data_IF_249436402779
#
_entry.id   IF_249436402779
#
_cell.length_a   1.000
_cell.length_b   1.000
_cell.length_c   1.000
_cell.angle_alpha   90.00
_cell.angle_beta   90.00
_cell.angle_gamma   90.00
#
_symmetry.space_group_name_H-M   'P 1'
#
loop_
_entity.id
_entity.type
_entity.pdbx_description
1 polymer ?
#
# COMPACT_ATOMS: atom_id res chain seq x y z
N UNK A 1 11.76 34.37 -21.12
CA UNK A 1 10.84 34.30 -19.67
C UNK A 1 10.06 33.19 -19.71
N UNK A 2 10.44 31.76 -20.50
CA UNK A 2 9.62 30.98 -20.17
C UNK A 2 10.31 29.81 -20.77
N UNK A 3 11.51 29.33 -19.34
CA UNK A 3 12.01 27.88 -19.50
C UNK A 3 12.34 27.84 -18.14
N UNK A 4 12.11 27.61 -16.91
CA UNK A 4 11.82 26.55 -16.56
C UNK A 4 10.37 25.84 -15.57
N UNK A 5 9.74 24.94 -16.19
CA UNK A 5 8.67 24.52 -15.66
C UNK A 5 8.94 23.28 -15.86
N UNK A 6 9.35 22.56 -17.08
CA UNK A 6 9.01 21.20 -16.82
C UNK A 6 10.57 20.46 -16.16
N UNK A 7 11.10 21.18 -15.71
CA UNK A 7 12.49 20.30 -14.96
C UNK A 7 12.17 19.94 -13.36
N UNK A 8 10.81 20.90 -12.60
CA UNK A 8 10.41 20.36 -10.96
C UNK A 8 9.57 19.53 -11.12
N UNK A 9 9.21 18.96 -12.17
CA UNK A 9 7.76 17.93 -11.78
C UNK A 9 8.30 16.59 -12.27
N UNK A 10 9.08 16.22 -12.81
CA UNK A 10 9.95 15.04 -12.71
C UNK A 10 10.81 14.57 -11.48
N UNK A 11 11.36 15.53 -10.60
CA UNK A 11 12.02 14.94 -9.59
C UNK A 11 11.21 14.74 -8.60
N UNK A 12 10.27 15.91 -8.39
CA UNK A 12 8.99 15.95 -7.59
C UNK A 12 8.23 14.33 -7.43
N UNK A 13 8.08 13.67 -8.35
CA UNK A 13 7.05 12.25 -8.60
C UNK A 13 7.81 10.97 -8.08
N UNK A 14 9.31 11.37 -8.38
CA UNK A 14 10.44 10.15 -7.86
C UNK A 14 11.00 10.54 -6.78
N UNK A 15 11.63 11.75 -6.55
CA UNK A 15 11.55 12.09 -5.36
C UNK A 15 10.55 11.74 -4.31
N UNK A 16 9.17 11.79 -4.24
CA UNK A 16 8.09 11.45 -3.22
C UNK A 16 8.38 10.16 -3.62
N UNK A 17 8.95 9.20 -4.81
CA UNK A 17 8.53 7.46 -4.62
C UNK A 17 9.62 6.93 -3.73
N UNK A 18 10.78 7.62 -4.06
CA UNK A 18 11.67 6.77 -3.29
C UNK A 18 11.70 7.88 -2.00
N UNK A 19 11.79 8.34 -1.42
CA UNK A 19 11.05 9.71 -0.08
C UNK A 19 10.32 7.93 0.76
N UNK A 20 9.26 7.91 0.03
CA UNK A 20 8.00 7.60 0.26
C UNK A 20 8.04 6.52 0.27
N UNK A 21 8.82 5.11 -0.44
CA UNK A 21 9.13 4.04 0.00
C UNK A 21 10.54 4.09 0.95
N UNK A 22 11.10 4.72 0.61
CA UNK A 22 12.44 4.65 2.23
C UNK A 22 11.31 4.79 3.29
N UNK A 23 10.98 6.24 3.54
CA UNK A 23 10.06 6.28 4.82
C UNK A 23 8.54 5.16 4.95
N UNK A 24 8.16 4.33 3.76
CA UNK A 24 7.57 3.44 4.19
C UNK A 24 8.42 1.99 5.26
N UNK A 25 9.59 1.81 3.97
CA UNK A 25 10.15 1.15 4.95
C UNK A 25 11.15 1.05 6.38
N UNK A 26 11.48 1.90 5.98
CA UNK A 26 12.02 2.61 7.13
C UNK A 26 11.32 3.31 8.60
N UNK A 27 9.56 3.45 8.47
CA UNK A 27 8.76 3.49 9.28
C UNK A 27 8.35 2.50 9.93
N UNK A 28 8.07 0.74 9.09
CA UNK A 28 8.04 -0.18 9.00
C UNK A 28 9.38 -0.91 9.65
N UNK A 29 10.35 -0.71 9.34
CA UNK A 29 11.49 -1.01 10.43
C UNK A 29 11.56 -0.29 11.95
N UNK A 30 11.15 0.84 11.47
CA UNK A 30 10.97 1.48 13.03
C UNK A 30 9.60 0.67 14.33
N UNK A 31 8.67 1.12 13.40
CA UNK A 31 7.55 -0.09 14.04
C UNK A 31 7.90 -1.40 14.51
N UNK A 32 8.79 -2.19 13.60
CA UNK A 32 9.47 -3.62 14.21
C UNK A 32 10.37 -3.58 15.01
N UNK A 33 11.33 -2.32 15.10
CA UNK A 33 12.29 -1.92 16.56
C UNK A 33 11.40 -1.97 17.62
N UNK A 34 10.51 -1.13 18.03
CA UNK A 34 9.88 -0.60 18.36
C UNK A 34 9.16 -1.65 19.31
N UNK A 35 8.04 -2.59 18.08
CA UNK A 35 7.60 -4.14 18.57
C UNK A 35 8.52 -4.70 19.39
N UNK A 36 9.62 -5.15 18.89
CA UNK A 36 10.98 -5.77 19.34
C UNK A 36 11.16 -5.26 20.96
N UNK A 37 11.38 -4.33 20.67
CA UNK A 37 11.62 -3.74 22.33
C UNK A 37 10.44 -4.35 23.50
N UNK A 38 9.51 -4.48 22.73
CA UNK A 38 8.21 -4.30 23.75
C UNK A 38 8.22 -6.30 24.18
N UNK A 39 8.97 -6.89 23.62
CA UNK A 39 8.93 -8.51 23.63
C UNK A 39 9.96 -9.15 24.62
N UNK A 40 11.11 -8.23 24.76
CA UNK A 40 12.58 -8.53 24.90
C UNK A 40 12.71 -8.32 26.62
N UNK A 41 11.95 -7.87 27.55
CA UNK A 41 12.11 -7.56 28.65
C UNK A 41 11.30 -9.26 29.66
N UNK A 42 11.71 -9.96 30.28
CA UNK A 42 11.47 -10.68 31.31
C UNK A 42 10.99 -9.94 31.80
N UNK A 43 9.52 -10.21 32.45
CA UNK A 43 9.48 -9.58 34.19
C UNK A 43 10.27 -10.47 35.29
N UNK A 44 10.91 -10.52 36.08
CA UNK A 44 11.66 -9.97 36.89
C UNK A 44 12.30 -8.77 37.53
N UNK A 45 11.15 -8.35 38.95
CA UNK A 45 11.91 -8.00 39.66
C UNK A 45 10.62 -7.44 41.22
N UNK A 46 10.06 -8.42 42.03
CA UNK A 46 9.16 -7.67 43.18
C UNK A 46 10.37 -7.15 43.83
N UNK A 47 9.78 -6.49 44.54
CA UNK A 47 9.96 -6.08 46.00
C UNK A 47 10.15 -4.46 46.58
N UNK A 48 9.04 -3.66 46.65
CA UNK A 48 9.14 -2.51 47.39
C UNK A 48 9.50 -1.12 47.07
N UNK A 49 9.04 -0.07 47.20
CA UNK A 49 8.31 0.71 48.41
C UNK A 49 7.10 2.40 47.63
N UNK A 50 6.28 2.49 48.19
CA UNK A 50 5.18 3.05 48.25
C UNK A 50 5.42 4.65 47.63
N UNK A 51 4.26 5.38 46.55
CA UNK A 51 3.68 6.85 46.53
C UNK A 51 4.18 7.08 45.65
N UNK A 52 3.50 7.75 44.48
CA UNK A 52 3.49 8.73 43.07
C UNK A 52 3.31 7.91 41.99
N UNK A 53 2.06 7.91 41.24
CA UNK A 53 1.53 8.09 40.10
C UNK A 53 2.50 6.75 39.33
N UNK A 54 1.68 5.22 39.64
CA UNK A 54 1.89 4.19 38.18
C UNK A 54 1.43 4.96 36.71
N UNK A 55 2.94 5.11 36.64
CA UNK A 55 2.91 4.75 34.86
C UNK A 55 3.38 3.81 33.98
N UNK A 56 2.73 2.91 34.04
CA UNK A 56 3.42 1.32 33.22
C UNK A 56 4.27 1.54 32.34
N UNK A 57 5.32 1.07 32.58
CA UNK A 57 6.39 1.37 31.46
C UNK A 57 6.11 1.27 30.02
N UNK A 58 5.00 0.00 29.82
CA UNK A 58 4.48 0.50 28.46
C UNK A 58 3.41 0.81 27.71
N UNK A 59 2.45 1.83 28.28
CA UNK A 59 2.02 2.60 27.78
C UNK A 59 1.96 3.78 26.75
N UNK A 60 2.15 3.00 25.91
CA UNK A 60 2.54 3.86 24.24
C UNK A 60 1.44 5.11 24.31
N UNK A 61 2.30 6.29 23.78
CA UNK A 61 1.11 7.26 23.83
C UNK A 61 -0.24 7.06 22.89
N UNK A 62 -0.97 7.74 23.45
CA UNK A 62 -2.41 7.57 22.30
C UNK A 62 -2.00 8.06 20.98
N UNK A 63 -1.44 9.62 21.13
CA UNK A 63 -0.80 9.67 20.07
C UNK A 63 0.14 8.64 18.57
N UNK A 64 0.49 8.17 19.37
CA UNK A 64 1.86 7.16 18.93
C UNK A 64 0.71 6.18 18.68
N UNK A 65 -0.11 5.41 19.33
CA UNK A 65 -1.36 4.72 18.48
C UNK A 65 -2.14 5.05 17.68
N UNK A 66 -2.10 6.41 17.63
CA UNK A 66 -3.33 7.15 16.66
C UNK A 66 -2.41 6.96 15.33
N UNK A 67 -1.02 7.65 15.38
CA UNK A 67 -0.19 7.81 14.31
C UNK A 67 -0.39 5.85 13.48
N UNK A 68 0.00 4.77 14.29
CA UNK A 68 0.34 3.60 13.80
C UNK A 68 -0.59 3.51 13.24
N UNK A 69 -2.31 3.52 13.71
CA UNK A 69 -3.32 3.28 13.44
C UNK A 69 -4.20 3.43 11.85
N UNK A 70 -3.32 4.90 11.77
CA UNK A 70 -3.79 5.45 10.42
C UNK A 70 -2.82 5.47 9.47
N UNK A 71 -2.18 4.11 9.97
CA UNK A 71 -0.66 3.35 8.23
C UNK A 71 -0.25 3.94 7.69
N UNK A 72 -0.09 5.78 7.71
CA UNK A 72 0.13 6.71 6.58
C UNK A 72 0.70 6.13 5.72
N UNK A 73 2.17 5.00 5.97
CA UNK A 73 2.54 4.47 4.98
C UNK A 73 1.70 3.99 3.42
N UNK A 74 0.58 3.38 3.99
CA UNK A 74 -0.55 2.58 3.09
C UNK A 74 -0.71 3.57 1.97
N UNK A 75 -1.05 4.69 2.15
CA UNK A 75 -1.44 5.67 1.37
C UNK A 75 -1.03 5.86 0.11
N UNK A 76 0.44 5.72 0.64
CA UNK A 76 1.69 5.38 -0.73
C UNK A 76 0.88 4.91 -1.93
N UNK A 77 -0.28 4.07 -1.90
CA UNK A 77 -0.87 3.25 -2.82
C UNK A 77 -2.18 3.50 -3.40
N UNK A 78 -2.10 4.61 -2.61
CA UNK A 78 -3.38 5.56 -3.59
C UNK A 78 -2.45 6.28 -4.46
N UNK A 79 -0.95 7.32 -4.34
CA UNK A 79 -0.74 8.31 -5.20
C UNK A 79 -0.07 7.55 -5.67
N UNK A 80 0.92 6.39 -5.92
CA UNK A 80 1.58 5.86 -6.96
C UNK A 80 0.80 5.89 -8.20
N UNK A 81 -0.28 4.78 -8.13
CA UNK A 81 -0.73 4.45 -9.61
C UNK A 81 -1.45 5.59 -10.30
N UNK A 82 -1.82 6.82 -9.02
CA UNK A 82 -2.54 8.03 -9.71
C UNK A 82 -1.14 8.89 -10.49
N UNK A 83 0.09 9.22 -9.61
CA UNK A 83 0.76 9.63 -10.04
C UNK A 83 1.44 9.22 -11.58
N UNK A 84 1.72 7.68 -11.72
CA UNK A 84 2.32 7.10 -12.67
C UNK A 84 1.56 6.88 -13.71
N UNK A 85 0.56 6.83 -13.70
CA UNK A 85 -1.07 6.87 -14.60
C UNK A 85 -1.23 8.48 -14.86
N UNK A 86 -0.88 9.44 -14.43
CA UNK A 86 -0.70 11.06 -14.59
C UNK A 86 0.39 10.89 -15.57
N UNK A 87 1.46 10.45 -15.22
CA UNK A 87 3.17 10.74 -15.66
C UNK A 87 2.87 10.33 -17.73
N UNK A 88 2.43 9.48 -17.02
CA UNK A 88 2.39 8.65 -18.91
C UNK A 88 1.26 9.22 -19.48
N UNK A 89 0.25 9.47 -18.96
CA UNK A 89 -0.66 10.63 -19.50
C UNK A 89 -0.40 11.60 -20.27
N UNK A 90 0.18 12.27 -19.10
CA UNK A 90 1.25 13.96 -19.61
C UNK A 90 2.47 13.82 -20.53
N UNK A 91 2.86 12.60 -20.92
CA UNK A 91 4.17 11.75 -21.37
C UNK A 91 3.11 12.07 -23.27
N UNK A 92 2.20 11.78 -23.22
CA UNK A 92 1.26 11.06 -24.39
C UNK A 92 0.67 12.13 -24.91
N UNK A 93 -0.32 13.35 -23.87
CA UNK A 93 -0.56 14.14 -24.60
C UNK A 93 -0.70 15.32 -24.46
N UNK A 94 0.50 15.56 -23.70
CA UNK A 94 1.01 17.06 -22.88
C UNK A 94 0.04 17.82 -22.00
N UNK A 95 -1.49 16.78 -21.58
CA UNK A 95 -2.31 17.80 -20.78
C UNK A 95 -1.88 17.55 -19.25
N UNK A 96 -2.35 18.04 -18.59
CA UNK A 96 -2.38 17.48 -16.90
C UNK A 96 -3.50 19.11 -16.35
N UNK A 97 -4.33 18.32 -15.62
CA UNK A 97 -5.17 19.31 -14.80
C UNK A 97 -5.52 19.02 -13.48
N UNK A 98 -4.40 19.73 -12.36
CA UNK A 98 -4.24 19.63 -11.23
C UNK A 98 -5.61 19.49 -10.52
N UNK A 99 -6.94 20.15 -11.09
CA UNK A 99 -8.44 20.15 -10.53
C UNK A 99 -8.40 18.47 -10.56
N UNK A 100 -8.56 17.70 -11.32
CA UNK A 100 -8.70 16.70 -11.56
C UNK A 100 -7.96 15.18 -10.62
N UNK A 101 -6.66 15.50 -11.11
CA UNK A 101 -5.39 15.43 -9.84
C UNK A 101 -5.85 15.24 -8.65
N UNK A 102 -6.14 16.71 -8.01
CA UNK A 102 -6.20 16.22 -6.66
C UNK A 102 -7.70 15.94 -6.53
N UNK A 103 -8.52 16.19 -7.60
CA UNK A 103 -9.86 15.22 -6.89
C UNK A 103 -9.98 13.71 -6.86
N UNK A 104 -9.02 13.08 -7.97
CA UNK A 104 -8.79 11.57 -8.05
C UNK A 104 -8.06 11.31 -6.70
N UNK A 105 -7.22 12.01 -6.13
CA UNK A 105 -6.43 11.81 -5.58
C UNK A 105 -6.76 11.68 -3.92
N UNK A 106 -7.94 12.63 -3.38
CA UNK A 106 -8.53 12.77 -2.61
C UNK A 106 -9.69 11.76 -2.55
N UNK A 107 -10.39 11.70 -3.61
CA UNK A 107 -11.23 10.28 -3.69
C UNK A 107 -10.15 8.93 -3.50
N UNK A 108 -9.58 8.94 -3.59
CA UNK A 108 -8.67 7.18 -3.86
C UNK A 108 -8.38 7.52 -2.72
N UNK A 109 -7.61 8.39 -2.06
CA UNK A 109 -7.28 8.83 -0.17
C UNK A 109 -8.50 8.08 0.58
N UNK A 110 -9.96 8.15 0.36
CA UNK A 110 -11.26 7.87 1.06
C UNK A 110 -11.55 6.37 0.65
N UNK A 111 -11.10 5.69 -0.53
CA UNK A 111 -10.93 4.52 -0.86
C UNK A 111 -9.97 3.56 -0.28
N UNK A 112 -9.12 4.13 0.28
CA UNK A 112 -7.52 3.57 0.99
C UNK A 112 -8.34 3.41 2.00
N UNK A 113 -8.76 4.78 3.16
CA UNK A 113 -9.58 5.38 4.01
C UNK A 113 -10.57 4.07 4.40
N UNK A 114 -11.80 3.30 3.34
CA UNK A 114 -12.33 2.13 3.34
C UNK A 114 -12.01 0.90 4.04
N UNK A 115 -10.93 1.01 2.97
CA UNK A 115 -10.04 -0.34 2.79
C UNK A 115 -9.48 -0.51 4.53
N UNK A 116 -9.01 0.15 4.81
CA UNK A 116 -8.14 0.52 6.51
C UNK A 116 -9.46 0.11 7.09
N UNK A 117 -10.29 0.69 7.84
CA UNK A 117 -11.53 1.14 8.09
C UNK A 117 -12.15 -0.44 8.33
N UNK A 118 -12.41 -0.74 7.08
CA UNK A 118 -13.51 -2.37 6.75
C UNK A 118 -12.81 -3.14 7.25
N UNK A 119 -11.20 -3.40 7.02
CA UNK A 119 -9.95 -4.69 7.46
C UNK A 119 -10.49 -4.56 9.14
N UNK A 120 -10.24 -3.42 9.82
CA UNK A 120 -9.79 -3.54 10.58
C UNK A 120 -11.64 -3.51 11.83
N UNK A 121 -12.63 -3.47 11.37
CA UNK A 121 -14.49 -4.02 11.28
C UNK A 121 -14.34 -5.41 10.94
N UNK A 122 -13.83 -5.98 10.08
CA UNK A 122 -14.30 -7.39 10.09
C UNK A 122 -13.37 -8.50 10.83
N UNK A 123 -12.09 -7.66 10.85
CA UNK A 123 -11.51 -8.62 11.54
C UNK A 123 -11.35 -8.71 12.95
N UNK A 124 -11.81 -7.48 13.50
CA UNK A 124 -12.32 -7.37 15.16
C UNK A 124 -13.52 -8.58 14.94
N UNK A 125 -14.45 -8.56 13.76
CA UNK A 125 -15.63 -9.46 14.02
C UNK A 125 -15.55 -11.16 14.14
N UNK A 126 -14.12 -11.35 13.53
CA UNK A 126 -13.26 -12.57 13.31
C UNK A 126 -12.82 -12.97 15.01
N UNK A 127 -12.20 -11.51 15.42
CA UNK A 127 -11.45 -12.08 16.61
C UNK A 127 -9.76 -12.36 16.39
N UNK A 128 -9.60 -11.63 15.03
CA UNK A 128 -8.08 -11.09 14.61
C UNK A 128 -7.84 -10.12 15.45
N UNK A 129 -8.20 -9.31 15.73
CA UNK A 129 -7.94 -8.12 16.04
C UNK A 129 -7.90 -7.98 17.28
N UNK A 130 -8.07 -8.75 18.13
CA UNK A 130 -8.73 -8.87 19.86
C UNK A 130 -7.32 -7.80 20.59
N UNK A 131 -6.04 -7.93 20.05
CA UNK A 131 -5.13 -7.82 21.49
C UNK A 131 -4.58 -6.86 20.28
N UNK A 132 -4.57 -6.07 19.21
CA UNK A 132 -4.26 -5.29 18.19
C UNK A 132 -4.63 -4.02 18.67
N UNK A 133 -3.35 -3.35 19.74
CA UNK A 133 -4.22 -1.85 20.29
C UNK A 133 -4.13 -0.96 19.26
N UNK A 134 -3.76 -0.82 17.89
CA UNK A 134 -3.60 -0.37 16.81
C UNK A 134 -4.70 -0.07 16.18
N UNK A 135 -5.72 -0.86 16.28
CA UNK A 135 -6.75 -1.36 15.42
C UNK A 135 -7.77 -0.11 15.66
N UNK A 136 -8.44 0.59 14.65
CA UNK A 136 -8.87 1.86 15.50
C UNK A 136 -10.70 1.33 15.87
N UNK A 137 -10.85 -0.51 15.74
CA UNK A 137 -12.33 -0.53 16.25
C UNK A 137 -11.72 -0.40 18.07
N UNK A 138 -10.42 -1.00 18.23
CA UNK A 138 -9.78 -1.18 19.78
C UNK A 138 -9.87 0.33 20.41
N UNK A 139 -9.03 1.29 19.43
CA UNK A 139 -8.87 2.56 19.49
C UNK A 139 -10.14 3.53 20.19
N UNK A 140 -11.50 3.83 19.12
CA UNK A 140 -12.29 4.19 19.57
C UNK A 140 -13.33 2.98 20.14
N UNK A 141 -12.95 1.77 20.70
CA UNK A 141 -13.98 1.44 21.60
C UNK A 141 -15.26 0.54 21.02
N UNK A 142 -15.28 0.76 20.12
CA UNK A 142 -16.55 0.49 19.33
C UNK A 142 -16.20 0.11 17.60
N UNK A 143 -17.63 -1.06 17.21
CA UNK A 143 -17.62 -1.24 15.90
C UNK A 143 -18.21 -0.57 15.03
N UNK A 144 -19.63 0.34 15.98
CA UNK A 144 -20.11 0.72 14.58
C UNK A 144 -19.69 2.11 13.84
N UNK A 145 -19.08 2.77 15.17
CA UNK A 145 -18.32 4.26 14.44
C UNK A 145 -16.81 4.32 13.43
N UNK A 146 -15.93 3.16 13.24
CA UNK A 146 -15.21 2.72 12.06
C UNK A 146 -15.70 2.43 11.03
N UNK A 147 -17.29 1.50 11.41
CA UNK A 147 -17.85 0.98 9.77
C UNK A 147 -18.29 1.97 9.44
N UNK A 148 -19.31 2.77 9.81
CA UNK A 148 -19.82 4.41 9.66
C UNK A 148 -18.89 5.20 8.71
N UNK A 149 -17.78 5.38 9.35
CA UNK A 149 -16.70 6.40 8.85
C UNK A 149 -16.45 5.12 7.19
N UNK A 150 -15.73 3.94 7.43
CA UNK A 150 -15.42 2.96 6.14
C UNK A 150 -16.34 3.39 5.02
N UNK A 151 -17.98 3.30 5.22
CA UNK A 151 -18.75 3.29 4.38
C UNK A 151 -18.86 4.65 3.83
N UNK A 152 -18.86 5.86 4.77
CA UNK A 152 -19.18 7.50 4.29
C UNK A 152 -18.06 7.41 3.87
N UNK A 153 -16.76 6.66 3.40
CA UNK A 153 -15.37 7.09 3.28
C UNK A 153 -15.65 6.58 1.43
N UNK A 154 -16.44 5.60 1.43
CA UNK A 154 -16.53 4.69 0.23
C UNK A 154 -17.72 5.33 -0.68
N UNK A 155 -18.69 6.42 -0.26
CA UNK A 155 -19.53 6.37 -0.67
C UNK A 155 -18.91 8.27 -1.30
N UNK A 156 -18.33 8.83 -0.17
CA UNK A 156 -17.47 10.33 -0.79
C UNK A 156 -16.89 10.30 -2.02
N UNK A 157 -16.01 9.31 -1.94
CA UNK A 157 -14.86 8.48 -2.62
C UNK A 157 -15.02 8.08 -3.83
N UNK A 158 -16.19 7.36 -3.97
CA UNK A 158 -16.77 6.88 -5.14
C UNK A 158 -17.46 8.11 -5.98
N UNK A 159 -18.38 9.11 -5.31
CA UNK A 159 -18.83 10.24 -5.99
C UNK A 159 -17.60 10.60 -6.42
N UNK A 160 -16.60 11.01 -5.53
CA UNK A 160 -15.44 11.93 -6.85
C UNK A 160 -14.99 11.36 -7.67
N UNK A 161 -14.78 9.78 -7.46
CA UNK A 161 -14.66 9.35 -8.86
C UNK A 161 -15.61 9.47 -9.88
N UNK A 162 -16.54 9.30 -10.11
CA UNK A 162 -17.81 9.13 -10.76
C UNK A 162 -17.58 10.51 -11.19
N UNK A 163 -17.68 11.65 -10.19
CA UNK A 163 -17.51 12.92 -10.76
C UNK A 163 -16.74 13.00 -11.92
N UNK A 164 -15.33 12.74 -11.42
CA UNK A 164 -14.13 12.98 -12.53
C UNK A 164 -14.36 12.28 -13.79
N UNK A 165 -14.87 10.99 -13.44
CA UNK A 165 -15.20 10.58 -14.94
C UNK A 165 -16.33 10.72 -15.87
N UNK A 166 -16.97 11.59 -15.31
CA UNK A 166 -18.37 12.01 -15.85
C UNK A 166 -17.62 13.49 -16.36
N UNK A 167 -16.67 14.06 -16.03
CA UNK A 167 -16.35 15.16 -16.55
C UNK A 167 -14.96 14.96 -17.36
N UNK A 168 -14.43 14.09 -17.36
CA UNK A 168 -13.96 12.99 -18.48
C UNK A 168 -13.91 12.74 -19.76
N UNK A 169 -15.88 12.69 -19.21
CA UNK A 169 -16.27 11.38 -20.32
C UNK A 169 -15.84 10.21 -20.52
N UNK A 170 -15.29 9.55 -19.78
CA UNK A 170 -14.61 8.11 -19.80
C UNK A 170 -14.99 7.03 -18.56
N UNK A 171 -16.23 6.69 -19.30
CA UNK A 171 -16.88 5.73 -18.42
C UNK A 171 -15.78 4.46 -18.54
N UNK A 172 -15.80 4.12 -18.91
CA UNK A 172 -14.08 3.32 -19.16
C UNK A 172 -13.68 2.73 -17.50
N UNK A 173 -13.15 4.37 -17.36
CA UNK A 173 -12.34 4.46 -16.64
C UNK A 173 -12.87 4.30 -14.99
N UNK A 174 -14.39 4.39 -14.90
CA UNK A 174 -15.31 4.62 -14.06
C UNK A 174 -15.41 3.05 -13.84
N UNK A 175 -15.35 1.59 -14.70
CA UNK A 175 -15.10 0.48 -14.91
C UNK A 175 -13.96 -0.13 -14.28
N UNK A 176 -12.90 0.38 -14.64
CA UNK A 176 -11.61 -0.38 -13.88
C UNK A 176 -11.30 -0.21 -12.49
N UNK A 177 -12.10 1.38 -12.03
CA UNK A 177 -12.05 1.32 -10.91
C UNK A 177 -12.42 0.78 -9.76
N UNK A 178 -14.03 0.85 -10.62
CA UNK A 178 -14.78 -0.56 -10.02
C UNK A 178 -14.64 -1.83 -9.97
N UNK A 179 -13.62 -1.84 -10.51
CA UNK A 179 -13.09 -3.87 -10.60
C UNK A 179 -11.96 -3.11 -10.01
N UNK A 180 -11.14 -2.44 -9.78
CA UNK A 180 -10.14 -2.20 -8.42
C UNK A 180 -10.45 -2.17 -6.91
N UNK A 181 -11.65 -1.08 -6.82
CA UNK A 181 -12.57 -1.43 -5.26
C UNK A 181 -13.30 -2.29 -5.40
N UNK A 182 -13.74 -3.41 -6.54
CA UNK A 182 -14.63 -4.51 -5.90
C UNK A 182 -13.61 -6.00 -5.51
N UNK A 183 -12.07 -5.30 -6.15
CA UNK A 183 -11.14 -6.57 -5.84
C UNK A 183 -10.89 -6.09 -4.19
N UNK A 184 -10.48 -4.65 -3.84
CA UNK A 184 -10.32 -4.70 -1.96
C UNK A 184 -12.04 -5.23 -1.51
N UNK A 185 -13.16 -5.15 -2.41
CA UNK A 185 -14.12 -5.70 -1.52
C UNK A 185 -13.61 -7.33 -1.29
N UNK A 186 -14.31 -7.89 -2.41
CA UNK A 186 -13.68 -9.52 -2.35
C UNK A 186 -12.12 -9.85 -1.75
N UNK A 187 -11.63 -9.28 -1.48
CA UNK A 187 -10.07 -9.45 -0.84
C UNK A 187 -10.59 -9.29 1.27
N UNK A 188 -11.59 -8.70 1.54
CA UNK A 188 -11.61 -8.25 3.15
C UNK A 188 -12.94 -8.65 3.45
N UNK A 189 -13.84 -8.57 2.67
CA UNK A 189 -15.36 -8.52 2.64
C UNK A 189 -15.94 -9.75 2.90
N UNK A 190 -17.05 -9.88 4.23
CA UNK A 190 -17.75 -11.25 3.83
C UNK A 190 -18.55 -11.28 2.62
N UNK A 191 -19.14 -12.26 2.10
CA UNK A 191 -18.65 -13.56 2.19
C UNK A 191 -17.74 -13.98 2.02
N UNK A 192 -16.88 -13.22 1.08
CA UNK A 192 -14.99 -13.60 0.27
C UNK A 192 -14.13 -13.74 1.02
N UNK A 193 -13.77 -13.01 1.35
CA UNK A 193 -12.69 -12.92 2.60
C UNK A 193 -11.69 -13.77 2.09
N UNK A 194 -11.08 -13.28 0.54
CA UNK A 194 -10.36 -13.99 -0.03
C UNK A 194 -8.66 -13.67 0.40
N UNK A 195 -8.29 -12.61 1.13
CA UNK A 195 -7.46 -12.96 1.57
C UNK A 195 -7.38 -13.56 2.87
N UNK A 196 -8.02 -13.91 3.41
CA UNK A 196 -8.03 -15.89 4.39
C UNK A 196 -7.73 -16.64 3.62
N UNK A 197 -7.31 -16.77 1.86
CA UNK A 197 -7.32 -17.96 1.72
C UNK A 197 -6.32 -17.77 0.71
N UNK A 198 -5.35 -16.68 0.83
CA UNK A 198 -4.07 -16.43 0.00
C UNK A 198 -3.87 -16.17 -1.06
N UNK A 199 -5.27 -15.84 -1.21
CA UNK A 199 -5.77 -14.62 -2.78
C UNK A 199 -5.81 -13.42 -2.84
N UNK A 200 -4.39 -13.00 -1.50
CA UNK A 200 -4.49 -11.45 -1.74
C UNK A 200 -3.34 -10.71 -2.63
N UNK A 201 -2.50 -11.46 -3.48
CA UNK A 201 -1.48 -10.79 -4.35
C UNK A 201 -1.98 -10.58 -5.45
N UNK A 202 -2.73 -11.57 -5.71
CA UNK A 202 -3.18 -11.64 -7.39
C UNK A 202 -4.13 -10.49 -7.22
N UNK A 203 -5.12 -10.07 -6.35
CA UNK A 203 -6.16 -9.14 -6.47
C UNK A 203 -5.34 -7.55 -5.68
N UNK A 204 -4.23 -7.83 -5.24
CA UNK A 204 -3.48 -6.85 -5.19
C UNK A 204 -2.95 -6.00 -6.30
N UNK A 205 -2.33 -6.71 -7.52
CA UNK A 205 -1.84 -7.46 -8.57
C UNK A 205 -2.59 -6.34 -9.06
N UNK A 206 -4.28 -6.98 -9.39
CA UNK A 206 -5.08 -6.27 -10.38
C UNK A 206 -5.79 -5.29 -10.34
N UNK A 207 -6.09 -4.85 -8.94
CA UNK A 207 -6.49 -3.35 -8.35
C UNK A 207 -5.55 -2.30 -8.85
N UNK A 208 -4.45 -2.71 -8.41
CA UNK A 208 -3.78 -1.44 -8.45
C UNK A 208 -2.60 -1.03 -9.71
N UNK A 209 -2.13 -2.23 -10.33
CA UNK A 209 -1.88 -2.52 -11.79
C UNK A 209 -2.93 -2.29 -12.92
N UNK A 210 -3.43 -2.67 -13.35
CA UNK A 210 -3.96 -2.88 -15.00
C UNK A 210 -5.31 -2.12 -14.78
N UNK A 211 -6.06 -2.23 -13.14
CA UNK A 211 -6.99 -1.33 -13.21
C UNK A 211 -6.83 0.16 -12.45
N UNK A 212 -6.57 0.58 -11.33
CA UNK A 212 -6.18 1.73 -11.16
C UNK A 212 -5.26 2.67 -11.53
N UNK A 213 -4.24 1.83 -12.38
CA UNK A 213 -3.27 2.81 -12.95
C UNK A 213 -3.71 2.98 -14.26
N UNK A 214 -4.15 2.49 -15.03
CA UNK A 214 -5.24 2.47 -16.64
C UNK A 214 -6.10 3.52 -16.21
N UNK A 215 -6.84 3.18 -15.46
CA UNK A 215 -8.28 4.33 -15.11
C UNK A 215 -7.11 5.76 -15.39
N UNK A 216 -6.72 5.60 -14.19
CA UNK A 216 -6.16 7.41 -14.66
C UNK A 216 -5.25 7.61 -15.16
N UNK A 217 -5.07 6.55 -16.09
CA UNK A 217 -4.17 6.78 -17.15
C UNK A 217 -4.74 8.09 -17.92
N UNK A 218 -6.37 6.98 -18.28
CA UNK A 218 -7.40 7.26 -19.22
C UNK A 218 -7.97 8.93 -18.84
N UNK A 219 -8.34 9.12 -17.39
CA UNK A 219 -8.96 10.30 -17.02
C UNK A 219 -7.95 11.32 -16.86
N UNK A 220 -6.88 11.38 -16.75
CA UNK A 220 -6.07 12.67 -16.76
C UNK A 220 -5.25 12.79 -18.36
N UNK A 221 -5.33 12.05 -19.18
CA UNK A 221 -5.24 11.92 -20.93
C UNK A 221 -6.27 12.66 -21.28
N UNK A 222 -7.82 12.37 -20.62
CA UNK A 222 -8.71 12.92 -21.30
C UNK A 222 -9.39 14.31 -21.07
N UNK A 223 -9.68 14.86 -22.08
CA UNK A 223 -10.62 16.06 -22.14
C UNK A 223 -12.19 16.29 -22.95
N UNK A 224 -12.98 17.07 -22.52
CA UNK A 224 -14.32 17.01 -23.26
C UNK A 224 -14.09 16.99 -25.08
N UNK A 225 -12.48 17.00 -25.59
CA UNK A 225 -12.33 17.40 -26.90
C UNK A 225 -11.75 16.25 -27.43
N UNK A 226 -10.99 15.94 -26.34
CA UNK A 226 -10.17 14.29 -26.80
C UNK A 226 -11.15 12.97 -25.89
N UNK A 227 -11.75 12.33 -25.96
CA UNK A 227 -12.48 11.39 -25.56
C UNK A 227 -11.58 10.03 -25.42
N UNK A 228 -10.98 9.79 -26.59
CA UNK A 228 -10.04 8.48 -27.12
C UNK A 228 -8.63 8.57 -26.65
N UNK A 229 -8.24 8.15 -25.79
CA UNK A 229 -6.97 8.16 -24.96
C UNK A 229 -6.16 6.73 -25.51
N UNK A 230 -5.65 6.35 -26.61
CA UNK A 230 -5.27 4.89 -26.75
C UNK A 230 -4.71 3.86 -26.10
N UNK A 231 -4.57 2.65 -25.16
CA UNK A 231 -3.64 1.88 -24.50
C UNK A 231 -2.38 1.46 -24.99
N UNK A 232 -1.25 2.15 -24.68
CA UNK A 232 0.04 2.14 -25.31
C UNK A 232 0.68 0.81 -24.46
N UNK A 233 1.95 0.36 -24.96
CA UNK A 233 2.69 -0.40 -24.19
C UNK A 233 3.53 0.34 -23.12
N UNK A 234 3.63 1.52 -23.18
CA UNK A 234 4.15 2.34 -21.68
C UNK A 234 3.25 2.16 -20.65
N UNK A 235 1.49 2.49 -20.77
CA UNK A 235 0.49 2.26 -19.69
C UNK A 235 0.50 1.00 -19.23
N UNK A 236 0.69 0.33 -20.07
CA UNK A 236 0.56 -1.70 -19.75
C UNK A 236 1.80 -1.70 -18.77
N UNK A 237 2.42 -1.55 -19.56
CA UNK A 237 4.16 -1.68 -18.67
C UNK A 237 4.60 -0.98 -17.60
N UNK A 238 3.91 0.22 -17.15
CA UNK A 238 4.22 0.89 -15.93
C UNK A 238 3.08 0.41 -14.90
N UNK A 239 1.54 0.31 -15.67
CA UNK A 239 0.73 -0.66 -14.91
C UNK A 239 1.14 -2.11 -14.16
N UNK A 240 1.99 -2.76 -14.90
CA UNK A 240 2.51 -4.00 -14.62
C UNK A 240 3.17 -3.88 -13.19
N UNK A 241 4.30 -2.61 -13.61
CA UNK A 241 5.20 -2.74 -12.55
C UNK A 241 4.60 -1.87 -10.89
N UNK A 242 3.71 -1.17 -11.65
CA UNK A 242 3.14 -0.59 -10.51
C UNK A 242 2.47 -1.97 -9.53
N UNK A 243 1.92 -2.77 -10.05
CA UNK A 243 0.83 -3.88 -9.53
C UNK A 243 1.99 -4.53 -9.16
N UNK A 244 3.15 -5.44 -9.26
CA UNK A 244 4.07 -5.85 -8.77
C UNK A 244 4.79 -5.33 -7.70
N UNK A 245 5.12 -4.28 -7.65
CA UNK A 245 5.72 -3.44 -6.51
C UNK A 245 4.30 -3.18 -5.45
N UNK A 246 3.20 -3.14 -5.38
CA UNK A 246 2.38 -2.92 -4.59
C UNK A 246 1.78 -4.55 -4.06
N UNK A 247 1.90 -5.32 -4.77
CA UNK A 247 1.73 -6.96 -4.68
C UNK A 247 3.36 -7.35 -3.82
N UNK A 248 4.65 -6.63 -3.70
CA UNK A 248 5.52 -7.02 -3.23
C UNK A 248 5.13 -6.43 -1.52
N UNK A 249 5.01 -4.64 -1.76
CA UNK A 249 4.75 -4.53 -0.23
C UNK A 249 3.91 -5.58 0.64
N UNK A 250 2.80 -5.94 0.13
CA UNK A 250 1.60 -6.82 0.58
C UNK A 250 2.51 -7.94 1.10
N UNK A 251 2.89 -8.52 0.28
CA UNK A 251 3.50 -9.67 0.45
C UNK A 251 4.60 -9.36 2.09
N UNK A 252 5.31 -8.64 1.66
CA UNK A 252 6.35 -8.47 2.62
C UNK A 252 5.80 -7.78 3.90
N UNK A 253 4.32 -8.04 3.72
CA UNK A 253 3.88 -7.35 5.35
C UNK A 253 3.30 -8.79 6.24
N UNK A 254 3.33 -9.88 5.72
CA UNK A 254 2.78 -10.92 6.17
C UNK A 254 3.99 -11.31 6.74
N UNK A 255 5.30 -10.78 6.92
CA UNK A 255 6.39 -11.74 7.93
C UNK A 255 6.12 -11.66 9.10
N UNK A 256 5.82 -10.71 9.84
CA UNK A 256 5.33 -10.06 10.86
C UNK A 256 3.70 -10.70 11.55
N UNK A 257 3.15 -11.35 10.72
CA UNK A 257 1.80 -11.85 11.02
C UNK A 257 1.68 -13.32 10.89
N UNK A 258 2.92 -14.09 10.74
CA UNK A 258 2.12 -15.51 10.48
C UNK A 258 1.61 -16.32 12.12
N UNK A 259 2.09 -16.32 12.80
CA UNK A 259 1.61 -16.89 14.26
C UNK A 259 -0.10 -16.28 14.12
N UNK A 260 -0.33 -15.12 13.62
CA UNK A 260 -1.47 -14.37 14.29
C UNK A 260 -2.33 -14.55 12.94
N UNK A 261 -2.17 -14.96 12.17
CA UNK A 261 -2.80 -15.27 10.82
C UNK A 261 -3.24 -17.08 10.91
N UNK A 262 -2.08 -17.97 11.65
CA UNK A 262 -2.43 -18.96 11.93
C UNK A 262 -3.53 -19.28 13.28
N UNK A 263 -3.54 -18.50 14.40
CA UNK A 263 -4.50 -18.68 15.39
C UNK A 263 -5.94 -17.85 14.79
N UNK A 264 -6.30 -17.58 13.82
CA UNK A 264 -7.16 -16.69 13.34
C UNK A 264 -7.79 -17.91 11.99
N UNK A 265 -6.90 -18.56 11.82
CA UNK A 265 -7.44 -19.92 10.36
C UNK A 265 -6.94 -18.72 8.61
N UNK A 266 -6.50 -17.81 8.64
CA UNK A 266 -6.35 -17.31 7.82
C UNK A 266 -4.93 -17.98 7.20
N UNK A 267 -4.91 -19.02 5.79
CA UNK A 267 -4.35 -18.98 5.30
C UNK A 267 -3.38 -18.04 4.33
N UNK A 268 -3.07 -17.08 4.62
CA UNK A 268 -1.58 -16.12 4.01
C UNK A 268 -0.58 -17.00 2.99
N UNK A 269 0.14 -16.32 2.85
CA UNK A 269 1.00 -16.49 1.41
C UNK A 269 2.06 -17.73 2.41
N UNK A 270 2.84 -16.82 3.85
CA UNK A 270 3.77 -17.47 4.51
C UNK A 270 3.37 -18.45 5.43
N UNK A 271 2.06 -18.47 5.78
CA UNK A 271 1.55 -19.61 6.17
C UNK A 271 1.67 -20.91 5.73
N UNK A 272 1.01 -20.15 4.36
CA UNK A 272 1.74 -21.50 3.20
C UNK A 272 2.95 -22.28 3.07
N UNK A 273 3.34 -21.00 2.97
CA UNK A 273 4.77 -21.51 2.26
C UNK A 273 6.40 -21.25 2.79
N UNK A 274 6.47 -20.99 4.24
CA UNK A 274 7.15 -20.34 5.46
C UNK A 274 7.77 -19.39 4.62
N UNK A 275 8.08 -18.92 5.90
CA UNK A 275 8.91 -17.55 6.00
C UNK A 275 10.47 -17.76 5.20
N UNK A 276 11.46 -18.93 5.05
CA UNK A 276 12.46 -18.95 4.00
C UNK A 276 12.10 -19.13 2.80
N UNK A 277 11.06 -19.66 2.65
CA UNK A 277 10.56 -19.64 1.65
C UNK A 277 10.27 -18.26 0.65
N UNK A 278 9.19 -17.51 1.79
CA UNK A 278 8.86 -16.19 1.54
C UNK A 278 10.20 -15.20 1.45
N UNK A 279 10.81 -14.97 1.97
CA UNK A 279 12.40 -14.60 1.57
C UNK A 279 13.40 -14.76 0.28
N UNK A 280 13.30 -15.99 -0.12
CA UNK A 280 13.14 -16.24 -1.82
C UNK A 280 12.90 -15.32 -2.30
N UNK A 281 11.41 -15.53 -2.51
CA UNK A 281 9.81 -15.01 -3.43
C UNK A 281 10.18 -13.19 -3.42
N UNK A 282 10.76 -12.53 -1.68
CA UNK A 282 10.98 -11.16 -1.95
C UNK A 282 12.24 -11.19 -3.03
N UNK A 283 13.08 -12.00 -2.70
CA UNK A 283 14.59 -11.44 -3.51
C UNK A 283 14.58 -11.84 -4.95
N UNK A 284 13.59 -13.02 -5.60
CA UNK A 284 12.94 -12.84 -6.49
C UNK A 284 12.32 -11.77 -7.21
N UNK A 285 11.44 -11.39 -6.67
CA UNK A 285 10.52 -10.31 -6.96
C UNK A 285 11.19 -9.21 -7.34
N UNK A 286 11.82 -8.45 -6.27
CA UNK A 286 13.12 -7.57 -6.19
C UNK A 286 14.39 -7.74 -7.42
N UNK A 287 14.56 -8.37 -7.83
CA UNK A 287 15.67 -8.67 -8.88
C UNK A 287 14.62 -8.74 -10.27
N UNK A 288 13.47 -9.33 -10.03
CA UNK A 288 12.06 -9.49 -11.36
C UNK A 288 11.80 -8.19 -11.80
N UNK A 289 11.85 -7.24 -10.74
CA UNK A 289 11.13 -5.78 -11.04
C UNK A 289 12.34 -4.62 -11.27
N UNK A 290 13.19 -5.11 -11.27
CA UNK A 290 14.80 -4.62 -11.50
C UNK A 290 15.27 -4.93 -12.85
N UNK A 291 15.02 -6.48 -13.86
CA UNK A 291 15.09 -6.98 -14.74
C UNK A 291 13.92 -6.35 -15.77
N UNK A 292 12.97 -6.23 -15.26
CA UNK A 292 11.77 -6.05 -16.49
C UNK A 292 11.33 -4.43 -16.56
N UNK A 293 11.91 -3.66 -15.68
CA UNK A 293 12.21 -2.08 -15.73
C UNK A 293 13.29 -2.06 -16.60
N UNK A 294 14.62 -2.63 -16.38
CA UNK A 294 16.15 -2.42 -17.28
C UNK A 294 15.11 -2.70 -18.67
N UNK A 295 14.77 -3.81 -19.38
CA UNK A 295 14.75 -4.54 -20.43
C UNK A 295 13.16 -3.64 -21.00
N UNK A 296 12.49 -3.31 -20.05
CA UNK A 296 11.43 -2.17 -20.75
C UNK A 296 11.47 -0.76 -21.43
N UNK A 297 12.35 -0.27 -20.63
CA UNK A 297 13.64 0.51 -21.10
C UNK A 297 14.60 0.38 -22.03
N UNK A 298 15.00 -0.61 -22.32
CA UNK A 298 15.80 -0.87 -23.40
C UNK A 298 14.60 -0.77 -25.14
N UNK A 299 13.46 -1.85 -24.72
CA UNK A 299 12.73 -1.89 -25.69
C UNK A 299 12.09 -0.53 -25.87
N UNK A 300 12.33 0.57 -25.49
CA UNK A 300 11.37 1.83 -25.41
C UNK A 300 10.35 1.72 -25.17
N UNK A 301 9.98 0.66 -24.05
CA UNK A 301 7.95 1.04 -23.79
C UNK A 301 8.11 1.47 -22.38
N UNK A 302 9.59 2.12 -21.47
CA UNK A 302 9.24 3.04 -21.14
C UNK A 302 10.03 3.94 -21.43
N UNK A 303 10.47 5.33 -20.73
CA UNK A 303 11.49 6.26 -21.14
C UNK A 303 12.55 5.81 -20.56
N UNK A 304 13.73 6.21 -21.33
CA UNK A 304 15.32 5.29 -20.68
C UNK A 304 15.39 5.97 -19.52
N UNK A 305 14.78 7.27 -18.96
CA UNK A 305 15.11 7.69 -17.90
C UNK A 305 14.98 7.04 -16.90
N UNK A 306 13.63 6.11 -16.46
CA UNK A 306 13.50 5.17 -15.66
C UNK A 306 14.76 4.47 -15.54
N UNK A 307 15.17 4.00 -16.32
CA UNK A 307 16.57 2.92 -16.48
C UNK A 307 17.58 3.72 -15.34
N UNK A 308 17.78 4.67 -15.58
CA UNK A 308 19.29 5.85 -14.56
C UNK A 308 18.45 5.73 -13.04
N UNK A 309 16.98 6.46 -13.03
CA UNK A 309 16.70 6.35 -11.84
C UNK A 309 16.04 5.06 -11.24
N UNK A 310 16.10 3.98 -11.96
CA UNK A 310 15.47 3.02 -11.58
C UNK A 310 17.40 2.58 -10.48
N UNK A 311 18.25 2.63 -11.17
CA UNK A 311 19.77 2.36 -10.73
C UNK A 311 19.93 2.67 -9.30
N UNK A 312 19.86 4.19 -9.24
CA UNK A 312 19.44 4.94 -7.97
C UNK A 312 18.72 4.53 -7.06
N UNK A 313 18.31 3.64 -7.17
CA UNK A 313 17.40 2.49 -6.20
C UNK A 313 18.11 1.23 -5.65
N UNK A 314 19.13 0.78 -6.59
CA UNK A 314 19.81 -0.23 -5.88
C UNK A 314 19.92 -0.71 -4.42
N UNK A 315 20.50 0.53 -4.05
CA UNK A 315 21.01 0.37 -2.81
C UNK A 315 19.31 0.00 -1.87
N UNK A 316 18.64 0.37 -1.66
CA UNK A 316 17.39 0.34 -1.80
C UNK A 316 16.86 -0.97 -1.69
N UNK A 317 17.03 -1.62 -2.94
CA UNK A 317 16.36 -2.96 -3.20
C UNK A 317 17.30 -4.09 -2.53
N UNK A 318 18.60 -3.78 -2.53
CA UNK A 318 19.38 -4.33 -1.76
C UNK A 318 19.23 -4.75 -0.12
N UNK A 319 19.31 -3.40 0.01
CA UNK A 319 18.39 -2.98 1.63
C UNK A 319 17.15 -4.34 2.01
N UNK A 320 16.28 -3.67 1.37
CA UNK A 320 15.02 -4.71 1.53
C UNK A 320 15.32 -6.08 1.53
N UNK A 321 15.73 -6.78 0.55
CA UNK A 321 16.42 -8.32 0.52
C UNK A 321 17.19 -8.89 1.44
N UNK A 322 18.25 -8.00 2.20
CA UNK A 322 18.88 -7.83 3.19
C UNK A 322 18.48 -8.32 3.91
N UNK A 323 17.29 -7.32 4.52
CA UNK A 323 16.71 -7.28 5.87
C UNK A 323 15.36 -7.94 6.32
N UNK A 324 14.80 -8.39 4.84
CA UNK A 324 14.13 -10.23 5.38
C UNK A 324 15.14 -11.32 4.81
N UNK A 325 15.94 -11.12 4.49
CA UNK A 325 17.13 -12.64 4.37
C UNK A 325 17.38 -12.63 5.95
N UNK A 326 17.95 -11.61 6.47
CA UNK A 326 18.70 -11.23 8.07
C UNK A 326 17.33 -11.77 9.56
N UNK A 327 15.99 -11.20 8.76
CA UNK A 327 14.86 -11.08 9.88
C UNK A 327 13.47 -12.08 9.59
N UNK A 328 13.73 -13.01 8.53
CA UNK A 328 12.41 -13.57 8.32
C UNK A 328 12.11 -14.77 9.12
N UNK A 329 13.38 -15.50 9.83
CA UNK A 329 13.39 -16.60 10.85
C UNK A 329 13.20 -16.16 12.38
N UNK A 330 11.93 -16.42 12.36
CA UNK A 330 11.53 -15.63 14.01
C UNK A 330 12.96 -16.30 14.90
N UNK A 331 13.35 -16.02 15.88
CA UNK A 331 13.95 -16.82 17.14
C UNK A 331 12.65 -16.83 17.91
N UNK A 332 12.25 -18.69 18.04
CA UNK A 332 11.73 -18.52 19.25
C UNK A 332 12.75 -19.08 20.04
N UNK A 333 11.84 -17.93 21.21
CA UNK A 333 12.24 -17.92 22.70
C UNK A 333 12.35 -19.41 22.52
N UNK A 334 13.64 -19.76 22.86
CA UNK A 334 14.21 -21.63 23.24
C UNK A 334 13.23 -21.53 24.92
N UNK A 335 12.16 -22.01 25.41
CA UNK A 335 11.67 -22.11 26.12
C UNK A 335 12.19 -23.52 26.52
N UNK A 336 13.35 -23.16 27.72
CA UNK A 336 14.00 -24.27 28.15
C UNK A 336 13.78 -24.67 29.51
#
# INVERSE_FOLDING_TARGET
MLKPLTTTLSSLCLGLGVRIHHVYFTNQCDLIRCQHQQHVFPNNIAHISADGTHQDPNDVSKATLIWRAIKLPIYSVALVPLTVGGAVAYLQTGLFSARRYMTLLASSVLIITWLNLSNDVYDFDTGADKNKKESVVNLVGSRSGPLIAAYSSLALGFIGLTWASADARNMRSLLLLGCAIFCGYVYQCPPFRLSYQGLGEPLCFAAFGPFATTAFYLLLGSTREIIFVPLTHTVLSASVLVGLTTTLILFCSHFHQVEEDIAVGKMSPLVKMGTERGSMVVKGAVLTLYSLLFGLGLCKALPLTCIVLCALTLPIGKLVVNFVEENHKYKSIEVG
#
